data_IF_966733405036
#
_entry.id   IF_966733405036
#
_cell.length_a   1.000
_cell.length_b   1.000
_cell.length_c   1.000
_cell.angle_alpha   90.00
_cell.angle_beta   90.00
_cell.angle_gamma   90.00
#
_symmetry.space_group_name_H-M   'P 1'
#
loop_
_entity.id
_entity.type
_entity.pdbx_description
1 polymer ?
#
# COMPACT_ATOMS: atom_id res chain seq x y z
N UNK A 1 4.29 24.79 16.66
CA UNK A 1 5.11 24.06 17.70
C UNK A 1 4.07 22.26 17.52
N UNK A 2 4.61 21.84 16.92
CA UNK A 2 4.24 20.24 16.33
C UNK A 2 5.23 19.45 16.80
N UNK A 3 4.53 18.77 17.65
CA UNK A 3 5.04 17.63 18.73
C UNK A 3 5.54 16.47 17.51
N UNK A 4 6.68 16.43 17.27
CA UNK A 4 7.01 14.98 16.59
C UNK A 4 6.60 13.98 17.34
N UNK A 5 5.62 13.38 17.34
CA UNK A 5 5.49 11.88 17.99
C UNK A 5 6.11 10.93 17.78
N UNK A 6 7.25 11.27 18.08
CA UNK A 6 8.50 10.06 18.11
C UNK A 6 7.51 8.76 18.78
N UNK A 7 7.02 7.92 18.42
CA UNK A 7 6.75 6.71 19.01
C UNK A 7 7.68 6.55 19.93
N UNK A 8 7.83 5.45 21.06
CA UNK A 8 8.70 4.69 21.41
C UNK A 8 8.88 3.36 20.80
N UNK A 9 10.13 3.52 21.01
CA UNK A 9 11.00 2.41 20.09
C UNK A 9 10.67 0.61 20.74
N UNK A 10 9.48 0.85 21.89
CA UNK A 10 9.01 -0.31 22.74
C UNK A 10 7.37 -0.68 22.22
N UNK A 11 7.07 -0.17 21.32
CA UNK A 11 5.35 -0.22 20.88
C UNK A 11 5.32 -1.94 20.80
N UNK A 12 4.61 -2.35 20.21
CA UNK A 12 3.82 -3.47 19.69
C UNK A 12 3.57 -2.77 18.25
N UNK A 13 4.54 -3.90 17.22
CA UNK A 13 4.28 -3.93 16.20
C UNK A 13 3.59 -4.98 15.37
N UNK A 14 3.21 -6.10 16.06
CA UNK A 14 2.40 -7.38 15.80
C UNK A 14 1.03 -7.28 16.53
N UNK A 15 -0.12 -6.85 15.73
CA UNK A 15 -1.54 -6.52 16.79
C UNK A 15 -2.08 -7.27 15.82
N UNK A 16 -2.99 -8.74 17.12
CA UNK A 16 -4.18 -9.47 17.21
C UNK A 16 -5.05 -8.69 17.30
N UNK A 17 -5.95 -9.26 16.46
CA UNK A 17 -7.39 -8.55 16.41
C UNK A 17 -8.18 -9.79 16.40
N UNK A 18 -9.28 -9.69 17.26
CA UNK A 18 -10.79 -10.72 18.06
C UNK A 18 -11.18 -10.75 16.30
N UNK A 19 -12.51 -11.24 16.50
CA UNK A 19 -13.98 -11.41 15.73
C UNK A 19 -14.63 -10.35 15.87
N UNK A 20 -15.01 -9.70 14.42
CA UNK A 20 -15.45 -8.51 14.47
C UNK A 20 -16.66 -8.85 14.94
N UNK A 21 -17.26 -7.75 16.03
CA UNK A 21 -18.70 -7.23 16.55
C UNK A 21 -19.77 -7.94 15.43
N UNK A 22 -20.86 -7.98 15.83
CA UNK A 22 -22.23 -7.63 14.69
C UNK A 22 -22.40 -6.74 14.72
N UNK A 23 -21.53 -5.49 15.05
CA UNK A 23 -22.28 -4.16 15.00
C UNK A 23 -21.21 -3.75 13.86
N UNK A 24 -20.34 -4.71 13.03
CA UNK A 24 -19.25 -4.35 12.00
C UNK A 24 -18.47 -3.48 12.57
N UNK A 25 -17.99 -2.98 13.69
CA UNK A 25 -17.09 -2.42 14.16
C UNK A 25 -15.76 -3.39 14.29
N UNK A 26 -14.50 -2.81 14.18
CA UNK A 26 -13.57 -3.62 14.18
C UNK A 26 -13.38 -4.57 15.26
N UNK A 27 -12.69 -5.61 15.06
CA UNK A 27 -12.62 -6.71 16.48
C UNK A 27 -11.51 -6.17 17.53
N UNK A 28 -11.56 -6.38 18.73
CA UNK A 28 -10.86 -5.87 19.87
C UNK A 28 -9.20 -6.44 19.47
N UNK A 29 -8.69 -5.41 20.46
CA UNK A 29 -7.01 -6.13 20.31
C UNK A 29 -6.98 -7.01 21.08
N UNK A 30 -6.58 -8.22 20.78
CA UNK A 30 -6.07 -9.00 21.63
C UNK A 30 -4.56 -9.37 21.80
N UNK A 31 -4.97 -9.45 23.27
CA UNK A 31 -3.12 -10.06 24.70
C UNK A 31 -2.53 -11.10 23.33
N UNK A 32 -1.45 -11.76 23.48
CA UNK A 32 -1.33 -12.82 23.20
C UNK A 32 0.45 -12.82 23.69
N UNK A 33 0.69 -14.20 23.92
CA UNK A 33 2.01 -14.45 24.39
C UNK A 33 3.06 -14.71 22.82
N UNK A 34 4.08 -14.21 23.72
CA UNK A 34 5.18 -14.02 22.52
C UNK A 34 5.89 -15.98 22.18
N UNK A 35 5.59 -16.14 20.77
CA UNK A 35 6.47 -17.40 20.17
C UNK A 35 7.45 -17.27 19.62
N UNK A 36 8.30 -18.03 19.29
CA UNK A 36 9.31 -18.20 17.87
C UNK A 36 9.02 -17.18 16.50
N UNK A 37 7.52 -17.73 16.12
CA UNK A 37 6.95 -16.93 15.18
C UNK A 37 6.88 -15.57 15.43
N UNK A 38 6.05 -14.98 16.26
CA UNK A 38 6.10 -13.68 16.21
C UNK A 38 6.77 -12.79 17.05
N UNK A 39 8.02 -13.30 17.85
CA UNK A 39 9.21 -12.91 17.69
C UNK A 39 10.13 -12.67 16.47
N UNK A 40 10.04 -13.06 15.77
CA UNK A 40 10.71 -13.64 14.57
C UNK A 40 10.27 -12.42 13.16
N UNK A 41 8.54 -12.48 13.43
CA UNK A 41 7.99 -11.24 12.34
C UNK A 41 8.52 -9.92 13.30
N UNK A 42 8.83 -9.74 14.73
CA UNK A 42 8.39 -8.77 15.23
C UNK A 42 10.21 -8.34 14.79
N UNK A 43 10.95 -8.65 14.55
CA UNK A 43 12.16 -8.49 14.60
C UNK A 43 12.24 -7.58 13.01
N UNK A 44 12.09 -8.74 12.15
CA UNK A 44 11.62 -8.34 10.88
C UNK A 44 11.20 -6.78 10.44
N UNK A 45 10.10 -6.57 10.79
CA UNK A 45 9.06 -5.41 11.00
C UNK A 45 10.12 -4.72 11.42
N UNK A 46 10.87 -4.81 12.56
CA UNK A 46 11.47 -3.63 13.12
C UNK A 46 12.43 -2.69 12.34
N UNK A 47 13.05 -3.95 11.86
CA UNK A 47 13.92 -3.94 10.56
C UNK A 47 13.52 -3.03 9.46
N UNK A 48 12.56 -3.59 8.95
CA UNK A 48 11.88 -2.70 8.10
C UNK A 48 11.30 -1.07 8.26
N UNK A 49 10.98 -0.90 9.39
CA UNK A 49 10.43 0.34 10.49
C UNK A 49 11.81 1.32 10.24
N UNK A 50 12.64 0.65 11.06
CA UNK A 50 14.29 1.15 11.05
C UNK A 50 14.82 1.37 9.72
N UNK A 51 14.72 1.03 8.96
CA UNK A 51 14.64 0.95 7.13
C UNK A 51 14.43 2.59 6.94
N UNK A 52 12.83 2.53 6.89
CA UNK A 52 11.88 3.76 6.55
C UNK A 52 12.07 4.47 7.35
N UNK A 53 12.50 4.96 8.56
CA UNK A 53 12.74 5.87 9.73
C UNK A 53 13.86 6.56 9.13
N UNK A 54 14.88 6.32 8.28
CA UNK A 54 16.27 6.68 7.79
C UNK A 54 15.72 7.21 6.27
N UNK A 55 14.53 7.08 5.46
CA UNK A 55 14.07 7.55 4.16
C UNK A 55 13.77 8.77 4.39
N UNK A 56 13.46 9.74 3.27
CA UNK A 56 12.30 10.82 3.11
C UNK A 56 11.75 10.41 2.55
N UNK A 57 10.54 10.31 2.74
CA UNK A 57 9.27 10.18 2.31
C UNK A 57 8.14 10.66 2.24
N UNK A 58 7.80 11.28 1.28
CA UNK A 58 6.90 12.69 1.77
C UNK A 58 6.00 12.73 -0.53
N UNK A 59 5.21 13.60 -0.34
CA UNK A 59 3.87 13.70 -1.42
C UNK A 59 4.31 15.14 -1.85
N UNK A 60 5.17 15.12 -3.35
CA UNK A 60 5.29 16.11 -3.94
C UNK A 60 4.36 16.94 -5.05
N UNK A 61 3.28 17.64 -4.46
CA UNK A 61 2.19 18.15 -4.77
C UNK A 61 2.35 19.59 -4.28
N UNK A 62 1.47 20.58 -5.22
CA UNK A 62 1.62 22.20 -4.62
C UNK A 62 0.95 22.50 -3.28
N UNK A 63 1.01 23.24 -2.11
CA UNK A 63 0.05 23.22 -0.97
C UNK A 63 -1.27 22.98 -1.65
N UNK A 64 -2.16 24.47 -2.73
CA UNK A 64 -3.68 24.08 -3.04
C UNK A 64 -3.59 22.92 -3.44
N UNK A 65 -2.69 22.30 -4.36
CA UNK A 65 -3.59 20.38 -4.46
C UNK A 65 -3.67 19.80 -3.24
N UNK A 66 -2.23 19.72 -2.49
CA UNK A 66 -2.75 19.04 -1.12
C UNK A 66 -3.83 19.54 -0.09
N UNK A 67 -4.24 20.54 -0.23
CA UNK A 67 -5.55 21.03 0.27
C UNK A 67 -6.52 21.09 0.05
N UNK A 68 -6.61 20.46 -1.25
CA UNK A 68 -7.74 20.17 -2.37
C UNK A 68 -7.94 18.43 -1.98
N UNK A 69 -7.07 18.06 -2.42
CA UNK A 69 -6.64 16.33 -1.55
C UNK A 69 -7.31 16.49 -0.14
N UNK A 70 -6.93 16.84 0.41
CA UNK A 70 -7.52 16.37 2.07
C UNK A 70 -8.77 16.84 1.89
N UNK A 71 -9.19 17.99 1.45
CA UNK A 71 -11.11 18.15 1.36
C UNK A 71 -11.81 17.28 0.77
N UNK A 72 -10.82 16.79 -0.41
CA UNK A 72 -11.89 15.61 -1.20
C UNK A 72 -11.78 13.98 0.09
N UNK A 73 -10.65 13.66 0.59
CA UNK A 73 -10.50 12.55 1.31
C UNK A 73 -11.53 12.83 2.63
N UNK A 74 -11.60 13.78 2.72
CA UNK A 74 -12.40 13.79 4.37
C UNK A 74 -14.30 13.97 3.79
N UNK A 75 -14.27 14.63 2.47
CA UNK A 75 -16.06 14.71 1.95
C UNK A 75 -15.96 12.90 1.41
N UNK A 76 -15.35 12.61 0.36
CA UNK A 76 -15.65 10.71 0.35
C UNK A 76 -15.93 10.01 1.16
N UNK A 77 -16.32 10.18 2.64
CA UNK A 77 -15.89 9.43 3.94
C UNK A 77 -17.38 9.14 3.93
N UNK A 78 -18.18 8.76 4.43
CA UNK A 78 -19.45 8.55 4.36
C UNK A 78 -19.47 7.32 5.92
N UNK A 79 -18.80 7.02 6.46
CA UNK A 79 -19.00 6.13 7.69
C UNK A 79 -18.63 7.21 8.85
N UNK A 80 -19.77 7.27 9.63
CA UNK A 80 -19.36 8.58 10.83
C UNK A 80 -18.75 7.97 12.23
N UNK A 81 -18.67 6.73 12.22
CA UNK A 81 -18.07 5.90 13.21
C UNK A 81 -16.54 5.80 13.00
N UNK A 82 -15.85 6.50 11.94
CA UNK A 82 -14.51 6.04 11.67
C UNK A 82 -13.66 7.30 11.77
N UNK A 83 -12.16 7.75 11.87
CA UNK A 83 -11.12 8.71 12.28
C UNK A 83 -11.30 8.59 10.42
N UNK A 84 -11.73 10.26 9.99
CA UNK A 84 -11.62 10.81 8.67
C UNK A 84 -10.13 10.06 8.14
N UNK A 85 -9.74 9.75 6.77
CA UNK A 85 -8.49 9.38 5.93
C UNK A 85 -7.58 11.05 6.05
N UNK A 86 -6.98 11.40 6.81
CA UNK A 86 -5.95 12.42 6.44
C UNK A 86 -4.94 12.07 5.91
N UNK A 87 -4.28 12.88 5.32
CA UNK A 87 -3.11 12.11 5.35
C UNK A 87 -1.59 12.91 6.48
N UNK A 88 -1.28 12.36 7.08
CA UNK A 88 -0.01 12.52 8.34
C UNK A 88 0.87 12.43 7.72
N UNK A 89 1.75 12.43 7.35
CA UNK A 89 3.44 12.13 6.89
C UNK A 89 4.14 11.55 8.24
N UNK A 90 3.53 12.06 9.35
CA UNK A 90 4.77 11.37 10.54
C UNK A 90 4.44 9.63 10.70
N UNK A 91 3.34 9.29 9.82
CA UNK A 91 2.87 7.84 10.10
C UNK A 91 3.50 7.17 8.91
N UNK A 92 4.83 6.58 9.55
CA UNK A 92 5.85 6.21 8.50
C UNK A 92 6.29 4.59 9.22
N UNK A 93 5.66 4.31 10.30
CA UNK A 93 6.00 2.88 11.07
C UNK A 93 4.80 2.04 10.60
N UNK A 94 5.04 1.09 9.66
CA UNK A 94 4.53 -0.42 10.01
C UNK A 94 3.98 -1.21 11.13
N UNK A 95 2.43 -1.55 10.83
CA UNK A 95 2.23 -2.49 11.67
C UNK A 95 1.94 -3.76 10.53
N UNK A 96 1.79 -4.62 11.69
CA UNK A 96 1.25 -6.04 10.59
C UNK A 96 0.35 -6.52 11.75
N UNK A 97 -1.20 -6.75 10.60
CA UNK A 97 -2.18 -6.91 12.08
C UNK A 97 -2.99 -8.37 11.17
N UNK A 98 -2.92 -8.99 11.97
CA UNK A 98 -4.12 -10.62 11.83
C UNK A 98 -5.56 -10.24 12.66
N UNK A 99 -6.32 -11.05 11.86
CA UNK A 99 -7.83 -11.11 12.37
C UNK A 99 -8.21 -12.34 13.15
N UNK A 100 -9.54 -12.33 13.66
CA UNK A 100 -10.05 -13.18 14.35
C UNK A 100 -9.27 -14.37 15.15
N UNK A 101 -8.02 -13.35 16.18
CA UNK A 101 -7.74 -14.65 17.27
C UNK A 101 -6.33 -14.94 16.53
N UNK A 102 -6.36 -15.06 15.24
CA UNK A 102 -5.50 -16.40 14.30
C UNK A 102 -4.57 -15.93 13.22
N UNK A 103 -3.10 -16.38 13.71
CA UNK A 103 -1.86 -16.16 12.63
C UNK A 103 -2.25 -16.47 11.21
N UNK A 104 -2.56 -17.13 11.21
CA UNK A 104 -3.13 -17.82 9.72
C UNK A 104 -4.41 -16.56 9.10
N UNK A 105 -4.85 -16.15 9.89
CA UNK A 105 -5.52 -14.92 9.31
C UNK A 105 -5.12 -13.52 9.04
N UNK A 106 -5.20 -12.52 7.87
CA UNK A 106 -4.90 -11.37 7.97
C UNK A 106 -3.28 -11.50 7.88
N UNK A 107 -2.77 -10.41 8.63
CA UNK A 107 -1.14 -10.61 8.25
C UNK A 107 -0.58 -9.33 7.29
N UNK A 108 -1.52 -8.63 6.86
CA UNK A 108 -1.02 -7.44 6.16
C UNK A 108 -0.58 -6.27 6.77
N UNK A 109 0.49 -5.36 5.96
CA UNK A 109 1.31 -4.12 6.63
C UNK A 109 0.00 -3.14 6.15
N UNK A 110 -0.09 -2.37 7.57
CA UNK A 110 -0.91 -0.91 8.08
C UNK A 110 -0.23 -0.06 8.35
N UNK A 111 -0.71 1.42 7.99
CA UNK A 111 -0.53 2.57 9.07
C UNK A 111 0.79 3.53 8.16
N UNK A 112 0.93 2.99 7.08
CA UNK A 112 2.15 3.76 5.80
C UNK A 112 1.20 4.73 5.65
N UNK A 113 1.17 6.05 5.52
CA UNK A 113 0.57 6.85 5.22
C UNK A 113 0.01 7.15 3.42
N UNK A 114 1.27 6.50 2.88
CA UNK A 114 1.18 6.31 1.45
C UNK A 114 0.10 5.16 1.47
N UNK A 115 -0.39 4.46 2.02
CA UNK A 115 -1.46 3.82 1.96
C UNK A 115 -2.72 4.32 1.80
N UNK A 116 -3.46 5.30 2.73
CA UNK A 116 -4.03 6.36 2.41
C UNK A 116 -4.31 7.21 1.37
N UNK A 117 -3.18 7.59 0.59
CA UNK A 117 -3.21 8.45 -0.83
C UNK A 117 -4.00 7.92 -2.10
N UNK A 118 -4.75 8.55 -2.31
CA UNK A 118 -5.80 8.24 -3.53
C UNK A 118 -4.62 7.51 -4.57
N UNK A 119 -4.95 6.18 -5.30
CA UNK A 119 -4.62 5.34 -6.45
C UNK A 119 -3.62 6.94 -7.37
N UNK A 120 -4.70 7.50 -8.07
CA UNK A 120 -4.07 8.47 -9.05
C UNK A 120 -3.17 9.79 -8.07
N UNK A 121 -3.36 10.17 -7.45
CA UNK A 121 -2.05 10.67 -6.55
C UNK A 121 -0.51 9.72 -6.24
N UNK A 122 -0.66 9.01 -6.01
CA UNK A 122 0.56 7.76 -5.84
C UNK A 122 1.87 8.25 -6.87
N UNK A 123 1.23 8.54 -7.73
CA UNK A 123 2.84 9.23 -8.76
C UNK A 123 3.70 10.24 -8.13
N UNK A 124 2.86 10.99 -7.18
CA UNK A 124 3.35 12.39 -6.89
C UNK A 124 4.15 11.81 -5.53
N UNK A 125 4.35 10.64 -4.85
CA UNK A 125 5.20 9.89 -3.66
C UNK A 125 6.32 9.82 -4.10
N UNK A 126 7.28 10.91 -3.57
CA UNK A 126 8.98 10.64 -3.69
C UNK A 126 9.43 9.60 -2.31
N UNK A 127 10.51 9.10 -2.89
CA UNK A 127 11.52 8.43 -2.27
C UNK A 127 12.96 8.93 -2.36
N UNK A 128 13.32 9.63 -1.21
CA UNK A 128 14.41 10.38 -1.39
C UNK A 128 14.81 11.47 -2.30
N UNK A 129 13.66 12.27 -2.13
CA UNK A 129 13.76 13.54 -4.07
C UNK A 129 13.41 12.90 -4.73
N UNK A 130 13.42 11.05 -5.24
CA UNK A 130 13.23 10.42 -6.45
C UNK A 130 11.71 10.04 -6.68
N UNK A 131 11.15 10.07 -7.86
CA UNK A 131 9.39 9.69 -8.12
C UNK A 131 9.83 8.55 -8.12
N UNK A 132 8.24 7.96 -7.29
CA UNK A 132 8.03 6.55 -7.20
C UNK A 132 7.06 5.98 -8.17
N UNK A 133 7.09 4.54 -8.35
CA UNK A 133 6.28 3.97 -9.46
C UNK A 133 5.53 2.75 -8.48
N UNK A 134 4.71 2.72 -8.61
CA UNK A 134 3.82 1.64 -8.06
C UNK A 134 3.52 0.11 -8.99
N UNK A 135 3.70 -0.86 -8.52
CA UNK A 135 4.16 -2.25 -9.57
C UNK A 135 3.08 -2.97 -8.65
N UNK A 136 1.88 -3.76 -9.13
CA UNK A 136 1.00 -4.54 -8.72
C UNK A 136 1.25 -6.11 -8.86
N UNK A 137 0.61 -7.05 -8.34
CA UNK A 137 0.67 -8.24 -8.69
C UNK A 137 -0.92 -8.32 -10.00
N UNK A 138 -0.51 -8.86 -10.78
CA UNK A 138 -2.03 -9.67 -11.54
C UNK A 138 -2.20 -10.49 -10.98
N UNK A 139 -3.57 -10.17 -10.34
CA UNK A 139 -4.25 -11.11 -10.33
C UNK A 139 -4.09 -11.98 -8.73
N UNK A 140 -3.52 -11.36 -8.14
CA UNK A 140 -2.96 -12.05 -6.75
C UNK A 140 -3.99 -12.69 -6.13
N UNK A 141 -5.07 -12.73 -5.44
CA UNK A 141 -5.72 -13.93 -4.84
C UNK A 141 -6.06 -15.11 -5.86
N UNK A 142 -6.75 -14.81 -6.90
CA UNK A 142 -6.68 -16.20 -7.77
C UNK A 142 -5.41 -16.78 -8.30
N UNK A 143 -4.35 -15.81 -8.40
CA UNK A 143 -3.25 -17.07 -8.93
C UNK A 143 -3.16 -17.51 -7.29
N UNK A 144 -3.03 -17.36 -6.32
CA UNK A 144 -2.98 -18.08 -5.31
C UNK A 144 -3.59 -19.28 -5.03
N UNK A 145 -4.94 -18.90 -5.01
CA UNK A 145 -5.98 -19.91 -4.81
C UNK A 145 -5.45 -21.21 -6.08
N UNK A 146 -5.42 -20.74 -7.24
CA UNK A 146 -4.95 -21.69 -7.86
C UNK A 146 -3.80 -22.85 -7.87
N UNK A 147 -2.63 -21.90 -7.17
CA UNK A 147 -1.53 -22.42 -6.62
C UNK A 147 -1.52 -23.43 -5.10
N UNK A 148 -2.45 -23.12 -4.13
CA UNK A 148 -2.85 -23.83 -3.37
C UNK A 148 -3.81 -25.06 -3.80
N UNK A 149 -4.56 -25.22 -4.78
CA UNK A 149 -4.99 -26.33 -5.83
C UNK A 149 -4.10 -27.09 -6.20
N UNK A 150 -2.81 -26.62 -6.63
CA UNK A 150 -1.67 -26.93 -7.38
C UNK A 150 -2.39 -27.44 -8.40
N UNK A 151 -2.79 -26.27 -9.13
CA UNK A 151 -3.15 -25.96 -10.60
C UNK A 151 -2.93 -24.32 -10.89
N UNK A 152 -2.66 -24.38 -12.41
CA UNK A 152 -2.16 -23.23 -13.39
C UNK A 152 -2.95 -22.31 -13.45
N UNK A 153 -3.20 -20.90 -13.04
CA UNK A 153 -4.39 -20.10 -13.74
C UNK A 153 -3.95 -19.90 -15.45
N UNK A 154 -4.87 -20.06 -16.35
CA UNK A 154 -4.60 -19.74 -17.53
C UNK A 154 -5.31 -18.48 -17.79
N UNK A 155 -5.08 -17.65 -18.67
CA UNK A 155 -5.59 -16.41 -19.28
C UNK A 155 -5.94 -14.91 -17.69
N UNK A 156 -6.80 -14.02 -17.97
CA UNK A 156 -7.09 -13.18 -16.89
C UNK A 156 -8.32 -14.17 -16.07
N UNK A 157 -7.83 -14.02 -15.02
CA UNK A 157 -8.62 -14.62 -13.85
C UNK A 157 -10.38 -14.09 -14.25
N UNK A 158 -10.47 -13.21 -14.49
CA UNK A 158 -11.61 -11.92 -14.69
C UNK A 158 -12.39 -11.93 -15.84
N UNK A 159 -11.43 -12.56 -16.79
CA UNK A 159 -12.01 -12.86 -18.14
C UNK A 159 -13.17 -14.22 -18.58
N UNK A 160 -14.73 -14.15 -18.25
CA UNK A 160 -15.35 -15.40 -18.13
C UNK A 160 -16.07 -15.69 -19.32
N UNK A 161 -16.01 -15.13 -20.65
CA UNK A 161 -16.31 -15.86 -22.02
C UNK A 161 -18.03 -14.66 -21.72
N UNK A 162 -18.19 -13.52 -21.28
CA UNK A 162 -19.70 -13.04 -20.85
C UNK A 162 -18.60 -11.27 -21.24
N UNK A 163 -18.59 -10.63 -22.30
CA UNK A 163 -18.13 -9.57 -23.00
C UNK A 163 -18.42 -8.74 -23.21
N UNK A 164 -20.25 -8.76 -22.12
CA UNK A 164 -21.32 -7.74 -21.82
C UNK A 164 -20.90 -7.49 -20.34
N UNK A 165 -20.20 -7.65 -19.88
CA UNK A 165 -19.86 -8.03 -18.55
C UNK A 165 -19.08 -6.89 -18.08
N UNK A 166 -19.21 -5.91 -17.32
CA UNK A 166 -18.19 -5.68 -16.70
C UNK A 166 -16.82 -5.99 -15.55
N UNK A 167 -15.65 -6.25 -16.46
CA UNK A 167 -14.51 -6.94 -15.67
C UNK A 167 -14.56 -6.05 -13.94
N UNK A 168 -14.76 -5.23 -13.87
CA UNK A 168 -14.84 -4.39 -12.86
C UNK A 168 -16.57 -5.32 -11.56
N UNK A 169 -17.20 -5.73 -12.17
CA UNK A 169 -18.51 -6.30 -11.74
C UNK A 169 -17.78 -7.51 -11.42
N UNK A 170 -17.69 -8.65 -12.08
CA UNK A 170 -16.67 -9.75 -12.22
C UNK A 170 -15.95 -9.54 -11.05
N UNK A 171 -14.92 -8.83 -10.99
CA UNK A 171 -13.72 -9.04 -10.12
C UNK A 171 -14.12 -8.88 -8.64
N UNK A 172 -15.66 -7.85 -8.15
CA UNK A 172 -16.08 -7.54 -7.09
C UNK A 172 -16.66 -8.67 -6.35
N UNK A 173 -17.27 -9.85 -7.50
CA UNK A 173 -18.22 -10.35 -7.32
C UNK A 173 -17.26 -11.54 -6.94
N UNK A 174 -16.23 -12.09 -7.55
CA UNK A 174 -15.10 -12.92 -7.35
C UNK A 174 -14.81 -12.91 -5.85
N UNK A 175 -14.38 -11.27 -5.55
CA UNK A 175 -13.77 -11.26 -4.14
C UNK A 175 -14.78 -11.48 -3.48
N UNK A 176 -16.16 -11.17 -3.51
CA UNK A 176 -17.11 -11.52 -2.85
C UNK A 176 -17.32 -12.74 -2.03
N UNK A 177 -17.52 -13.71 -3.62
CA UNK A 177 -17.47 -15.53 -2.91
C UNK A 177 -15.82 -15.70 -2.34
N UNK A 178 -15.05 -15.00 -2.62
CA UNK A 178 -13.63 -15.86 -1.56
C UNK A 178 -14.03 -15.22 -0.13
N UNK A 179 -14.48 -14.23 0.15
CA UNK A 179 -14.31 -13.38 1.74
C UNK A 179 -15.67 -13.67 2.32
N UNK A 180 -16.99 -13.94 1.89
CA UNK A 180 -18.08 -14.08 2.77
C UNK A 180 -18.14 -15.52 2.61
N UNK A 181 -18.64 -16.17 4.12
CA UNK A 181 -18.98 -17.49 4.33
C UNK A 181 -20.45 -17.13 4.11
N UNK A 182 -20.93 -18.38 3.41
CA UNK A 182 -22.11 -18.35 2.79
C UNK A 182 -22.74 -17.79 1.65
N UNK A 183 -24.03 -17.47 1.81
CA UNK A 183 -24.80 -16.54 1.13
C UNK A 183 -24.12 -14.95 0.45
N UNK A 184 -24.10 -14.66 -0.83
CA UNK A 184 -23.89 -13.27 -0.77
C UNK A 184 -24.62 -12.20 -1.16
N UNK A 185 -24.81 -11.23 -0.62
CA UNK A 185 -25.72 -10.33 -1.22
C UNK A 185 -25.57 -9.77 -2.37
N UNK A 186 -26.37 -9.58 -3.32
CA UNK A 186 -26.46 -8.79 -4.22
C UNK A 186 -26.20 -7.25 -4.19
N UNK A 187 -24.82 -7.12 -5.27
CA UNK A 187 -24.03 -5.41 -4.89
C UNK A 187 -25.46 -4.56 -5.11
N UNK A 188 -25.87 -3.41 -4.31
CA UNK A 188 -26.69 -2.05 -4.63
C UNK A 188 -26.45 -1.65 -5.91
N UNK A 189 -24.88 -1.47 -7.15
CA UNK A 189 -24.98 -1.19 -8.09
C UNK A 189 -25.08 -2.04 -8.97
N UNK A 190 -25.99 -3.79 -9.13
CA UNK A 190 -26.14 -4.59 -10.00
C UNK A 190 -27.25 -4.40 -10.45
N UNK A 191 -27.06 -4.17 -11.57
CA UNK A 191 -28.30 -4.18 -12.56
C UNK A 191 -28.28 -5.04 -13.58
N UNK A 192 -29.49 -6.08 -13.02
CA UNK A 192 -29.54 -7.49 -14.01
C UNK A 192 -30.12 -7.25 -15.42
N UNK A 193 -31.10 -6.33 -15.90
CA UNK A 193 -31.72 -5.96 -16.76
C UNK A 193 -30.32 -4.75 -17.52
N UNK A 194 -29.11 -4.26 -17.36
CA UNK A 194 -27.82 -3.46 -18.11
C UNK A 194 -27.17 -4.91 -18.70
N UNK A 195 -26.98 -6.25 -17.37
CA UNK A 195 -25.86 -7.15 -17.43
C UNK A 195 -26.95 -8.12 -18.32
N UNK A 196 -27.59 -8.44 -18.42
CA UNK A 196 -28.66 -9.73 -19.53
C UNK A 196 -28.33 -10.85 -18.77
N UNK A 197 -28.47 -10.86 -17.82
CA UNK A 197 -28.15 -12.16 -16.55
C UNK A 197 -28.64 -11.86 -14.81
N UNK A 198 -28.70 -12.70 -14.26
CA UNK A 198 -29.46 -12.53 -12.80
C UNK A 198 -28.25 -12.82 -11.64
N UNK A 199 -27.97 -12.38 -10.31
CA UNK A 199 -26.80 -12.80 -9.65
C UNK A 199 -26.67 -14.05 -9.73
N UNK A 200 -27.22 -15.06 -9.87
CA UNK A 200 -26.99 -16.35 -9.74
C UNK A 200 -26.35 -16.74 -10.70
N UNK A 201 -27.21 -16.96 -11.91
CA UNK A 201 -26.29 -16.78 -13.20
C UNK A 201 -24.97 -16.29 -13.25
N UNK A 202 -24.45 -15.26 -12.91
CA UNK A 202 -23.57 -14.50 -12.66
C UNK A 202 -22.26 -15.28 -11.91
N UNK A 203 -22.37 -15.59 -10.35
CA UNK A 203 -22.06 -16.59 -9.70
C UNK A 203 -21.79 -17.73 -10.25
N UNK A 204 -22.41 -18.30 -10.93
CA UNK A 204 -22.34 -19.84 -11.34
C UNK A 204 -21.16 -19.65 -12.70
N UNK A 205 -21.52 -18.71 -13.45
CA UNK A 205 -20.45 -18.64 -14.87
C UNK A 205 -19.02 -17.99 -14.24
N UNK A 206 -18.63 -17.33 -12.38
CA UNK A 206 -18.02 -17.27 -12.11
C UNK A 206 -17.51 -18.35 -11.57
N UNK A 207 -17.87 -19.24 -11.28
CA UNK A 207 -17.73 -21.10 -10.43
C UNK A 207 -17.15 -21.83 -11.61
N UNK A 208 -17.83 -21.88 -12.25
CA UNK A 208 -17.70 -22.73 -13.72
C UNK A 208 -16.08 -22.64 -14.54
N UNK A 209 -16.22 -20.88 -14.46
CA UNK A 209 -14.75 -20.54 -15.18
C UNK A 209 -13.63 -21.06 -14.07
N UNK A 210 -14.16 -21.32 -12.72
CA UNK A 210 -13.02 -21.66 -11.55
C UNK A 210 -13.10 -22.61 -11.06
N UNK A 211 -13.62 -23.76 -12.10
CA UNK A 211 -14.09 -25.19 -11.02
C UNK A 211 -13.29 -25.59 -9.91
N UNK A 212 -12.31 -25.45 -10.55
CA UNK A 212 -10.88 -26.06 -9.89
C UNK A 212 -10.57 -25.65 -8.53
N UNK A 213 -10.93 -23.86 -8.42
CA UNK A 213 -10.55 -22.99 -6.71
C UNK A 213 -12.27 -23.30 -6.61
N UNK A 214 -13.03 -24.17 -7.07
CA UNK A 214 -14.73 -23.94 -6.57
C UNK A 214 -14.74 -24.03 -4.60
N UNK A 215 -13.96 -25.03 -4.69
CA UNK A 215 -14.15 -25.24 -3.11
C UNK A 215 -14.03 -24.00 -2.17
N UNK A 216 -13.28 -22.99 -2.27
CA UNK A 216 -13.01 -21.70 -1.97
C UNK A 216 -13.81 -20.53 -1.62
N UNK A 217 -15.02 -21.31 -3.09
CA UNK A 217 -15.97 -19.99 -2.95
C UNK A 217 -17.12 -20.35 -1.74
N UNK A 218 -17.34 -19.21 -0.87
CA UNK A 218 -18.72 -18.56 0.11
C UNK A 218 -17.87 -19.21 1.18
N UNK A 219 -16.86 -19.42 1.78
CA UNK A 219 -15.67 -20.31 2.72
C UNK A 219 -14.96 -18.90 3.50
N UNK A 220 -14.97 -17.59 3.32
CA UNK A 220 -14.42 -16.94 3.95
C UNK A 220 -12.71 -16.96 3.78
N UNK A 221 -12.45 -17.42 2.85
CA UNK A 221 -10.55 -18.14 2.64
C UNK A 221 -9.86 -16.90 2.80
N UNK A 222 -10.47 -15.75 2.30
CA UNK A 222 -9.68 -14.35 1.84
C UNK A 222 -8.77 -14.00 2.73
N UNK A 223 -9.14 -14.28 4.58
CA UNK A 223 -8.40 -13.70 5.08
C UNK A 223 -6.95 -14.55 5.04
N UNK A 224 -6.72 -15.70 5.08
CA UNK A 224 -5.46 -16.54 4.43
C UNK A 224 -5.09 -16.35 3.39
N UNK A 225 -5.44 -15.80 2.85
CA UNK A 225 -4.64 -15.57 1.35
C UNK A 225 -3.90 -14.03 1.61
N UNK A 226 -4.73 -13.00 2.46
CA UNK A 226 -4.13 -12.22 3.16
C UNK A 226 -2.94 -12.30 3.80
N UNK A 227 -3.31 -13.39 4.38
CA UNK A 227 -1.44 -13.98 5.07
C UNK A 227 -0.58 -14.00 4.25
N UNK A 228 -1.06 -15.05 3.17
CA UNK A 228 -0.14 -15.21 2.52
C UNK A 228 0.54 -14.07 1.68
N UNK A 229 -0.60 -12.71 1.05
CA UNK A 229 -0.46 -11.56 0.71
C UNK A 229 0.75 -11.20 1.49
N UNK A 230 0.62 -10.69 2.89
CA UNK A 230 1.61 -10.35 4.17
C UNK A 230 2.96 -10.57 4.01
N UNK A 231 3.08 -12.36 4.04
CA UNK A 231 4.31 -13.16 3.76
C UNK A 231 5.46 -12.58 2.73
N UNK A 232 4.44 -12.02 1.37
CA UNK A 232 5.05 -12.11 0.24
C UNK A 232 5.54 -10.63 0.16
N UNK A 233 4.77 -10.15 0.95
CA UNK A 233 4.99 -8.43 0.85
C UNK A 233 6.56 -8.13 1.99
N UNK A 234 6.29 -9.08 2.66
CA UNK A 234 7.53 -8.90 3.75
C UNK A 234 8.72 -9.57 3.37
N UNK A 235 9.13 -10.47 2.00
CA UNK A 235 9.74 -10.85 1.54
C UNK A 235 10.53 -9.71 0.63
N UNK A 236 9.62 -9.45 -0.27
CA UNK A 236 10.18 -8.01 -1.12
C UNK A 236 10.54 -7.09 -0.59
N UNK A 237 10.19 -6.52 0.54
CA UNK A 237 10.44 -5.53 1.56
C UNK A 237 11.99 -5.69 2.06
N UNK A 238 12.13 -7.17 2.33
CA UNK A 238 13.39 -7.52 3.14
C UNK A 238 14.64 -7.47 2.08
N UNK A 239 14.10 -8.09 0.59
CA UNK A 239 14.91 -7.66 -0.61
C UNK A 239 15.44 -6.81 -1.06
N UNK A 240 14.48 -5.62 -0.87
CA UNK A 240 15.05 -4.49 -0.93
C UNK A 240 15.75 -4.20 -0.32
N UNK A 241 15.19 -3.73 1.10
CA UNK A 241 16.09 -3.40 1.72
C UNK A 241 17.77 -3.65 2.18
N UNK A 242 18.07 -4.89 1.53
CA UNK A 242 19.11 -5.66 1.46
C UNK A 242 19.80 -5.41 0.68
N UNK A 243 19.25 -4.78 -1.03
CA UNK A 243 20.07 -4.09 -1.28
C UNK A 243 20.48 -2.55 -1.36
N UNK A 244 19.71 -2.20 -0.43
CA UNK A 244 20.06 -0.72 0.17
C UNK A 244 18.69 0.21 -0.79
N UNK A 245 17.95 -0.69 -0.58
CA UNK A 245 16.69 0.55 -1.42
C UNK A 245 15.94 0.33 -0.73
N UNK A 246 14.35 1.02 -0.88
CA UNK A 246 13.35 2.01 -0.31
C UNK A 246 12.16 0.92 -0.97
N UNK A 247 11.08 0.15 -0.89
CA UNK A 247 9.82 -0.42 -1.07
C UNK A 247 8.85 -0.32 -0.25
N UNK A 248 7.92 0.72 -0.61
CA UNK A 248 6.73 0.81 0.37
C UNK A 248 5.64 -0.06 -0.14
N UNK A 249 4.89 -0.92 0.72
CA UNK A 249 3.75 -1.89 0.35
C UNK A 249 2.62 -0.76 0.46
N UNK A 250 1.61 -0.93 -0.86
CA UNK A 250 0.37 -0.60 -0.68
C UNK A 250 -0.53 -2.01 -1.09
N UNK A 251 -0.97 -2.41 0.16
CA UNK A 251 -1.95 -4.13 -0.12
C UNK A 251 -0.50 -4.89 -0.92
N UNK A 252 -1.30 -5.48 -2.14
CA UNK A 252 -0.48 -6.66 -3.21
C UNK A 252 -0.23 -5.62 -4.04
N UNK A 253 0.20 -4.43 -4.21
CA UNK A 253 1.14 -3.42 -4.70
C UNK A 253 2.30 -2.92 -3.96
N UNK A 254 3.54 -2.24 -5.04
CA UNK A 254 4.54 -2.12 -4.09
C UNK A 254 4.71 -0.40 -4.86
N UNK A 255 5.29 0.29 -4.07
CA UNK A 255 5.76 1.59 -4.46
C UNK A 255 7.61 1.93 -4.32
N UNK A 256 8.67 1.80 -5.45
CA UNK A 256 9.98 2.23 -5.51
C UNK A 256 10.43 3.04 -6.30
N UNK A 257 11.70 3.63 -5.73
CA UNK A 257 12.00 4.47 -6.82
C UNK A 257 11.99 4.27 -8.43
N UNK A 258 11.29 4.77 -9.35
CA UNK A 258 11.34 4.65 -10.83
C UNK A 258 12.59 4.06 -11.48
N UNK A 259 13.76 4.09 -11.12
CA UNK A 259 15.17 3.15 -11.68
C UNK A 259 14.52 2.08 -11.39
N UNK A 260 14.09 1.85 -10.22
CA UNK A 260 14.00 -0.03 -9.46
C UNK A 260 13.14 -0.31 -10.05
N UNK A 261 11.79 0.25 -11.16
CA UNK A 261 10.65 -1.29 -11.65
C UNK A 261 10.91 -2.30 -11.72
N UNK A 262 12.32 -2.05 -12.93
CA UNK A 262 12.38 -3.69 -13.20
C UNK A 262 13.09 -4.77 -11.92
N UNK A 263 13.50 -4.17 -11.74
CA UNK A 263 14.47 -5.10 -10.79
C UNK A 263 13.11 -5.08 -9.47
N UNK A 264 12.04 -4.71 -9.33
CA UNK A 264 10.69 -4.25 -8.18
C UNK A 264 10.25 -5.94 -9.04
N UNK A 265 10.14 -5.76 -10.17
CA UNK A 265 8.84 -6.64 -10.90
C UNK A 265 9.69 -8.38 -11.04
N UNK A 266 10.98 -8.27 -11.23
CA UNK A 266 11.77 -9.82 -11.13
C UNK A 266 11.99 -9.99 -9.40
N UNK A 267 11.79 -9.12 -8.52
CA UNK A 267 11.89 -9.29 -7.08
C UNK A 267 10.14 -10.31 -7.03
N UNK A 268 9.50 -9.24 -7.02
CA UNK A 268 8.29 -9.92 -7.10
C UNK A 268 7.43 -10.84 -7.59
N UNK A 269 8.10 -11.16 -8.39
CA UNK A 269 8.12 -12.14 -9.35
C UNK A 269 8.91 -14.17 -9.03
N UNK A 270 9.85 -13.50 -8.40
CA UNK A 270 10.91 -14.83 -7.70
C UNK A 270 10.25 -15.17 -6.57
N UNK A 271 9.79 -13.84 -5.43
CA UNK A 271 8.98 -14.29 -3.97
C UNK A 271 8.50 -14.99 -4.19
N UNK A 272 7.32 -14.97 -5.41
CA UNK A 272 6.23 -15.53 -5.74
C UNK A 272 6.19 -17.09 -5.84
N UNK A 273 7.00 -17.02 -6.68
CA UNK A 273 7.62 -18.53 -7.61
C UNK A 273 8.51 -18.97 -6.14
N UNK A 274 9.26 -18.66 -5.22
CA UNK A 274 9.92 -19.60 -4.10
C UNK A 274 8.79 -20.00 -3.32
N UNK A 275 7.91 -19.01 -2.97
CA UNK A 275 6.67 -19.28 -2.45
C UNK A 275 5.57 -20.34 -2.48
N UNK A 276 5.30 -20.03 -3.93
CA UNK A 276 4.37 -21.17 -4.47
C UNK A 276 4.53 -22.12 -5.49
N UNK A 277 5.34 -22.04 -5.80
CA UNK A 277 6.15 -22.68 -7.14
C UNK A 277 5.45 -22.80 -8.83
N UNK A 278 5.13 -21.29 -8.66
CA UNK A 278 4.17 -21.24 -9.62
C UNK A 278 4.87 -19.57 -9.91
N UNK A 279 4.27 -19.27 -11.34
CA UNK A 279 5.12 -17.83 -11.74
C UNK A 279 3.69 -17.02 -11.43
N UNK A 280 3.67 -15.69 -12.09
CA UNK A 280 2.41 -14.16 -11.49
C UNK A 280 2.98 -13.63 -12.69
N UNK A 281 2.08 -12.63 -13.24
CA UNK A 281 2.23 -11.15 -13.88
C UNK A 281 2.40 -9.96 -13.12
N UNK A 282 2.83 -9.07 -13.55
CA UNK A 282 2.79 -7.90 -12.54
C UNK A 282 2.36 -6.83 -13.71
N UNK A 283 1.76 -5.90 -13.28
CA UNK A 283 1.17 -4.65 -13.59
C UNK A 283 1.95 -3.15 -12.76
N UNK A 284 2.31 -2.06 -14.17
CA UNK A 284 2.58 -0.78 -13.64
C UNK A 284 1.29 -0.29 -13.70
N UNK A 285 0.93 0.34 -12.50
CA UNK A 285 -0.71 0.95 -12.14
C UNK A 285 -0.47 1.76 -12.79
N UNK A 286 0.64 3.25 -12.59
CA UNK A 286 1.26 4.44 -13.42
C UNK A 286 2.28 4.93 -12.42
N UNK A 287 3.53 5.57 -13.12
CA UNK A 287 4.30 5.80 -12.37
C UNK A 287 5.52 6.54 -12.65
N UNK A 288 5.28 7.57 -14.55
CA UNK A 288 6.18 8.19 -15.14
C UNK A 288 6.04 8.97 -15.85
N UNK A 289 5.55 10.02 -15.61
CA UNK A 289 5.24 11.29 -16.23
C UNK A 289 6.49 12.30 -16.49
N UNK A 290 7.13 11.96 -17.89
CA UNK A 290 8.44 12.88 -18.18
C UNK A 290 8.13 14.30 -18.13
N UNK A 291 6.81 14.35 -18.43
CA UNK A 291 6.19 16.41 -18.27
C UNK A 291 6.42 16.66 -16.74
N UNK A 292 6.22 15.70 -15.89
CA UNK A 292 6.09 16.12 -14.37
C UNK A 292 7.54 15.73 -14.27
N UNK A 293 9.08 15.31 -14.68
CA UNK A 293 10.57 15.27 -14.64
C UNK A 293 10.85 16.78 -14.92
N UNK A 294 10.46 16.80 -16.47
CA UNK A 294 10.77 18.70 -17.03
C UNK A 294 10.52 19.55 -15.76
N UNK A 295 9.07 19.46 -15.46
CA UNK A 295 8.92 20.67 -14.18
C UNK A 295 9.97 21.17 -13.31
N UNK A 296 9.95 19.62 -12.77
CA UNK A 296 11.57 19.92 -11.81
C UNK A 296 12.68 20.04 -12.29
N UNK A 297 12.86 19.90 -13.22
CA UNK A 297 14.44 20.67 -13.92
C UNK A 297 14.37 22.17 -13.94
N UNK A 298 12.89 22.74 -14.29
CA UNK A 298 12.60 23.97 -13.79
C UNK A 298 12.96 24.87 -12.90
N UNK A 299 12.34 24.20 -11.85
CA UNK A 299 12.42 24.55 -10.31
C UNK A 299 13.28 24.28 -9.92
N UNK A 300 14.51 24.11 -10.22
CA UNK A 300 16.15 23.78 -9.74
C UNK A 300 16.78 24.77 -10.23
N UNK A 301 16.19 25.65 -11.47
CA UNK A 301 16.82 26.87 -11.87
C UNK A 301 16.81 28.00 -10.88
N UNK A 302 17.20 28.13 -10.04
CA UNK A 302 17.60 29.18 -8.64
C UNK A 302 18.48 30.30 -9.98
N UNK A 303 18.25 31.62 -10.22
CA UNK A 303 19.07 32.33 -10.79
C UNK A 303 20.38 32.64 -10.02
N UNK A 304 21.53 32.03 -9.91
CA UNK A 304 22.97 32.45 -9.72
C UNK A 304 22.50 33.74 -9.84
N UNK A 305 22.48 34.61 -8.34
CA UNK A 305 22.44 35.94 -9.20
C UNK A 305 24.17 36.21 -8.17
N UNK A 306 24.86 36.51 -9.29
CA UNK A 306 26.31 37.19 -8.96
C UNK A 306 26.26 38.22 -8.37
N UNK A 307 25.62 38.64 -6.81
CA UNK A 307 25.74 39.55 -6.76
C UNK A 307 26.82 39.38 -5.08
N UNK A 308 28.45 39.21 -4.99
CA UNK A 308 29.15 39.08 -3.89
C UNK A 308 29.21 40.41 -3.22
N UNK A 309 27.91 40.14 -1.94
CA UNK A 309 27.81 40.92 -0.84
C UNK A 309 27.94 39.62 0.42
N UNK A 310 29.33 40.45 1.28
CA UNK A 310 29.83 39.59 2.10
C UNK A 310 29.04 40.13 3.41
N UNK A 311 28.17 38.86 3.91
CA UNK A 311 27.90 39.05 4.97
C UNK A 311 28.11 37.92 5.86
N UNK A 312 28.67 38.29 7.03
CA UNK A 312 29.49 37.10 7.87
C UNK A 312 27.74 36.71 9.18
N UNK A 313 27.19 35.92 8.67
CA UNK A 313 26.47 35.39 9.91
C UNK A 313 25.99 33.91 10.07
N UNK A 314 25.93 33.08 11.00
CA UNK A 314 26.42 31.91 11.18
C UNK A 314 24.55 31.34 10.33
N UNK A 315 24.46 29.90 9.43
CA UNK A 315 23.98 29.02 8.70
C UNK A 315 22.96 28.83 10.11
N UNK A 316 21.61 29.75 10.33
CA UNK A 316 20.91 30.19 11.86
C UNK A 316 19.28 30.47 11.93
N UNK A 317 19.29 31.07 10.57
CA UNK A 317 17.78 31.56 10.67
C UNK A 317 17.36 31.84 9.36
N UNK A 318 15.95 31.11 9.38
CA UNK A 318 15.08 31.05 8.37
C UNK A 318 15.12 30.54 6.90
N UNK A 319 14.90 29.08 6.73
CA UNK A 319 15.15 28.21 6.03
C UNK A 319 13.17 27.98 5.87
N UNK A 320 12.59 29.32 5.24
CA UNK A 320 11.28 29.14 5.17
C UNK A 320 11.01 28.72 3.41
N UNK A 321 9.73 27.46 3.44
CA UNK A 321 9.62 26.85 1.73
C UNK A 321 8.95 28.07 1.44
N UNK A 322 9.50 28.57 0.35
CA UNK A 322 8.99 29.61 -0.94
C UNK A 322 8.44 29.01 -1.72
N UNK A 323 7.30 29.80 -2.87
CA UNK A 323 6.80 29.02 -4.04
C UNK A 323 5.21 27.95 -3.72
N UNK A 324 4.80 27.55 -4.98
CA UNK A 324 3.51 26.63 -4.82
C UNK A 324 3.83 25.35 -4.11
N UNK A 325 5.05 24.84 -3.59
CA UNK A 325 5.83 23.94 -3.15
C UNK A 325 6.20 24.03 -1.47
N UNK A 326 5.57 25.44 -0.84
CA UNK A 326 6.75 25.76 0.05
C UNK A 326 6.60 24.65 1.17
N UNK A 327 5.26 24.46 1.60
CA UNK A 327 5.07 23.29 2.23
C UNK A 327 5.79 21.96 2.03
N UNK A 328 6.08 21.31 0.83
CA UNK A 328 6.55 20.44 1.03
C UNK A 328 8.29 20.26 1.16
N UNK A 329 8.57 21.90 0.60
CA UNK A 329 10.50 22.04 0.63
C UNK A 329 10.34 22.33 2.42
N UNK A 330 9.84 22.67 3.27
CA UNK A 330 9.45 23.12 4.51
C UNK A 330 9.76 21.95 4.96
N UNK A 331 9.32 20.81 5.14
CA UNK A 331 9.31 19.10 5.44
C UNK A 331 10.76 18.56 5.16
N UNK A 332 10.95 19.14 3.78
CA UNK A 332 12.04 18.32 3.35
C UNK A 332 13.34 19.24 3.86
N UNK A 333 13.17 20.39 4.27
CA UNK A 333 14.28 21.12 5.30
C UNK A 333 14.77 21.06 6.63
N UNK A 334 13.10 20.55 7.21
CA UNK A 334 12.85 19.95 8.86
C UNK A 334 13.53 18.68 8.75
N UNK A 335 13.74 17.52 7.61
CA UNK A 335 13.86 16.29 7.79
C UNK A 335 15.82 16.33 7.49
N UNK A 336 16.18 17.43 6.40
CA UNK A 336 17.60 17.28 6.56
C UNK A 336 18.51 18.15 7.81
N UNK A 337 17.89 19.08 8.37
CA UNK A 337 18.10 19.49 9.72
C UNK A 337 18.23 18.95 10.96
N UNK A 338 17.49 17.73 10.70
CA UNK A 338 17.08 16.78 11.83
C UNK A 338 18.31 15.83 11.71
N UNK A 339 18.26 15.30 10.49
CA UNK A 339 19.96 14.23 10.46
C UNK A 339 20.85 15.19 10.72
N UNK A 340 21.83 16.47 10.47
CA UNK A 340 22.21 16.92 10.92
C UNK A 340 22.71 17.10 12.67
N UNK A 341 21.58 17.29 13.29
CA UNK A 341 21.43 17.08 14.69
C UNK A 341 21.77 15.65 15.05
N UNK A 342 21.76 14.76 14.23
CA UNK A 342 22.43 13.20 15.27
C UNK A 342 23.48 13.09 14.67
N UNK A 343 23.97 13.38 13.72
CA UNK A 343 25.74 13.08 13.43
C UNK A 343 26.37 14.28 14.28
N UNK A 344 25.82 15.32 15.04
CA UNK A 344 26.68 15.98 15.68
C UNK A 344 27.24 16.02 17.00
N UNK A 345 26.31 14.59 17.52
CA UNK A 345 26.13 13.75 18.99
C UNK A 345 26.85 12.85 19.34
#
# INVERSE_FOLDING_TARGET
>A
MTRISRRRRDEEVIILRGEKPSSGAMGPRLEYEDTAETLAMRERLRRINSHLDQQWIDLRISDDEFAKLQRRMSLDYEDEDRDRPFIDFTQRTLVRIFSNGDWEQGGRFYRGWWQSVPKECRQHITINDKRACEIDFSTLHPTLLYAVAGERLEGDAYDIDLPNIPRKLIKRTFNMMINAPGRINVPDDFAADQVGLDWKQLQTAIRDRHEAISKFFNSGYGLKLQRTDGDLAERVMLRFIASGHTCLPVHDSFLVHNGLAAELRTVMVEEFKRLTGYSIRTELIEGYDPELEAARQQDFHIEESTDAGLVDDPIGECLEGIGEYAGYEQRRLDWLSGLNKVGSA
#
